data_IF_062567973484
#
_entry.id   IF_062567973484
#
_cell.length_a   1.000
_cell.length_b   1.000
_cell.length_c   1.000
_cell.angle_alpha   90.00
_cell.angle_beta   90.00
_cell.angle_gamma   90.00
#
_symmetry.space_group_name_H-M   'P 1'
#
loop_
_entity.id
_entity.type
_entity.pdbx_description
1 polymer ?
#
# COMPACT_ATOMS: atom_id res chain seq x y z
N UNK A 1 12.69 11.41 -6.99
CA UNK A 1 11.98 12.23 -5.69
C UNK A 1 11.57 10.92 -5.22
N UNK A 2 12.44 10.65 -3.74
CA UNK A 2 11.91 9.53 -2.70
C UNK A 2 10.30 9.79 -2.17
N UNK A 3 9.74 8.36 -2.53
CA UNK A 3 8.86 8.87 -2.05
C UNK A 3 8.63 8.21 -0.50
N UNK A 4 7.23 8.41 0.41
CA UNK A 4 7.41 7.85 1.79
C UNK A 4 6.67 5.94 1.29
N UNK A 5 5.36 6.44 0.32
CA UNK A 5 4.87 4.94 0.43
C UNK A 5 4.29 4.95 -0.43
N UNK A 6 4.18 3.61 -1.46
CA UNK A 6 3.66 3.12 -2.44
C UNK A 6 2.23 2.65 -2.55
N UNK A 7 1.34 2.96 -3.24
CA UNK A 7 -0.12 2.46 -2.70
C UNK A 7 -0.12 1.38 -4.05
N UNK A 8 -0.35 0.69 -3.57
CA UNK A 8 -0.99 -0.90 -4.93
C UNK A 8 -2.63 -0.58 -4.54
N UNK A 9 -2.95 -0.96 -5.14
CA UNK A 9 -4.55 -0.82 -5.45
C UNK A 9 -5.38 -1.45 -6.82
N UNK A 10 -6.61 -1.96 -7.05
CA UNK A 10 -7.33 -2.53 -8.17
C UNK A 10 -7.78 -0.95 -8.59
N UNK A 11 -7.74 -0.57 -9.45
CA UNK A 11 -8.46 0.32 -10.39
C UNK A 11 -10.01 0.31 -10.23
N UNK A 12 -10.58 -0.58 -9.95
CA UNK A 12 -12.23 -0.67 -9.41
C UNK A 12 -11.92 0.46 -8.07
N UNK A 13 -10.73 0.16 -6.73
CA UNK A 13 -11.27 0.59 -5.92
C UNK A 13 -10.72 2.29 -5.21
N UNK A 14 -10.47 2.63 -6.65
CA UNK A 14 -9.80 4.20 -6.76
C UNK A 14 -10.17 4.79 -5.93
N UNK A 15 -11.64 4.87 -5.43
CA UNK A 15 -12.17 5.83 -4.40
C UNK A 15 -12.00 5.88 -3.24
N UNK A 16 -11.24 4.44 -2.96
CA UNK A 16 -10.30 4.29 -1.74
C UNK A 16 -9.14 4.87 -1.45
N UNK A 17 -8.89 4.52 -2.78
CA UNK A 17 -6.99 4.76 -3.27
C UNK A 17 -7.06 6.21 -2.68
N UNK A 18 -7.60 7.19 -3.30
CA UNK A 18 -7.76 8.26 -3.62
C UNK A 18 -8.05 8.93 -2.37
N UNK A 19 -8.90 8.37 -1.77
CA UNK A 19 -9.24 8.65 -0.23
C UNK A 19 -7.91 8.82 0.82
N UNK A 20 -7.41 7.15 0.45
CA UNK A 20 -5.89 6.48 1.24
C UNK A 20 -4.85 8.25 0.82
N UNK A 21 -4.59 8.08 -0.30
CA UNK A 21 -3.37 8.97 -0.97
C UNK A 21 -3.80 10.62 -0.14
N UNK A 22 -4.56 10.50 -0.29
CA UNK A 22 -4.86 12.26 0.44
C UNK A 22 -4.80 12.53 1.87
N UNK A 23 -5.24 11.45 2.73
CA UNK A 23 -5.14 11.52 3.91
C UNK A 23 -3.74 11.13 4.33
N UNK A 24 -2.86 10.76 3.93
CA UNK A 24 -1.45 10.49 3.94
C UNK A 24 -0.46 11.65 3.64
N UNK A 25 -1.12 12.20 2.52
CA UNK A 25 -0.56 13.74 1.86
C UNK A 25 -0.94 14.74 3.13
N UNK A 26 -1.91 15.20 3.20
CA UNK A 26 -2.33 16.06 4.58
C UNK A 26 -1.68 15.62 5.67
N UNK A 27 -1.38 14.24 5.65
CA UNK A 27 -0.52 14.13 7.37
C UNK A 27 1.41 14.42 6.73
N UNK A 28 1.41 14.48 5.36
CA UNK A 28 2.36 15.40 4.83
C UNK A 28 3.89 13.86 4.46
N UNK A 29 2.41 12.89 4.35
CA UNK A 29 3.53 10.89 3.80
C UNK A 29 3.11 11.86 1.97
N UNK A 30 4.48 11.58 1.71
CA UNK A 30 4.45 11.53 -0.10
C UNK A 30 4.46 10.65 -0.50
N UNK A 31 2.92 10.35 -1.05
CA UNK A 31 2.60 8.73 -1.68
C UNK A 31 2.71 8.68 -3.74
N UNK A 32 3.25 7.43 -3.62
CA UNK A 32 2.79 7.27 -4.94
C UNK A 32 2.11 6.44 -5.57
N UNK A 33 1.17 6.68 -6.36
CA UNK A 33 0.11 5.72 -7.03
C UNK A 33 0.45 6.09 -8.33
N UNK A 34 0.13 4.71 -9.21
CA UNK A 34 -0.49 4.58 -10.80
C UNK A 34 -2.49 4.90 -10.54
N UNK A 35 -2.57 5.52 -11.71
CA UNK A 35 -1.58 6.31 -13.21
C UNK A 35 -1.02 7.35 -13.13
N UNK A 36 -1.18 8.02 -11.61
CA UNK A 36 -1.23 9.40 -11.04
C UNK A 36 0.10 9.96 -11.17
N UNK A 37 1.32 9.30 -10.87
CA UNK A 37 3.14 9.43 -10.57
C UNK A 37 3.49 8.83 -12.08
N UNK A 38 2.71 8.01 -13.31
CA UNK A 38 3.56 7.68 -14.08
C UNK A 38 3.95 8.61 -15.17
N UNK A 39 4.50 9.55 -15.35
CA UNK A 39 4.99 10.71 -16.23
C UNK A 39 4.74 10.01 -18.08
N UNK A 40 3.68 10.43 -18.46
CA UNK A 40 3.41 10.51 -19.89
C UNK A 40 4.85 9.77 -21.16
N UNK A 41 4.12 8.68 -21.47
CA UNK A 41 5.61 8.30 -22.61
C UNK A 41 6.58 7.33 -21.71
N UNK A 42 6.31 7.14 -20.45
CA UNK A 42 7.40 6.03 -19.76
C UNK A 42 6.62 4.58 -20.10
N UNK A 43 7.38 3.81 -20.20
CA UNK A 43 6.77 2.59 -20.36
C UNK A 43 6.23 2.31 -18.61
N UNK A 44 4.94 1.73 -18.67
CA UNK A 44 4.19 1.72 -17.39
C UNK A 44 4.84 0.44 -16.70
N UNK A 45 5.28 -0.08 -17.06
CA UNK A 45 5.65 -1.44 -15.94
C UNK A 45 6.99 -0.93 -15.32
N UNK A 46 8.01 -0.27 -16.43
CA UNK A 46 8.78 0.62 -15.48
C UNK A 46 9.15 1.44 -14.37
N UNK A 47 7.80 2.53 -14.83
CA UNK A 47 7.25 3.71 -13.68
C UNK A 47 6.73 2.92 -12.35
N UNK A 48 6.14 1.73 -12.74
CA UNK A 48 5.85 1.03 -11.36
C UNK A 48 7.38 0.15 -10.56
N UNK A 49 7.90 -0.18 -11.09
CA UNK A 49 9.23 -0.76 -10.55
C UNK A 49 9.94 0.38 -10.09
N UNK A 50 9.97 1.58 -10.51
CA UNK A 50 10.80 2.62 -9.84
C UNK A 50 10.20 3.49 -9.11
N UNK A 51 8.58 3.31 -9.35
CA UNK A 51 7.83 4.08 -8.03
C UNK A 51 8.17 3.15 -6.32
N UNK A 52 7.42 1.59 -6.96
CA UNK A 52 8.39 0.61 -5.88
C UNK A 52 9.70 0.59 -4.97
N UNK A 53 10.66 0.84 -6.08
CA UNK A 53 12.39 1.38 -5.70
C UNK A 53 12.53 2.41 -4.68
N UNK A 54 11.94 3.54 -4.83
CA UNK A 54 11.90 5.36 -4.89
C UNK A 54 11.17 5.01 -3.49
N UNK A 55 10.35 4.14 -2.72
CA UNK A 55 9.23 4.05 -1.47
C UNK A 55 9.95 3.78 -0.26
N UNK A 56 9.79 4.03 0.44
CA UNK A 56 10.18 3.51 1.99
C UNK A 56 9.11 1.90 2.79
N UNK A 57 7.81 2.36 2.20
CA UNK A 57 6.98 1.73 2.57
C UNK A 57 5.85 1.11 1.11
N UNK A 58 5.56 -0.29 1.38
CA UNK A 58 4.24 -0.40 0.46
C UNK A 58 3.13 -0.75 1.11
N UNK A 59 1.89 -0.03 0.72
CA UNK A 59 0.62 -0.16 1.01
C UNK A 59 0.07 -0.98 0.00
N UNK A 60 -0.67 -2.32 0.64
CA UNK A 60 -1.78 -2.81 -0.93
C UNK A 60 -2.87 -2.49 0.07
N UNK A 61 -3.73 -1.43 -0.46
CA UNK A 61 -5.61 -1.81 -0.28
C UNK A 61 -6.28 -2.96 -0.67
N UNK A 62 -6.12 -3.80 0.08
CA UNK A 62 -6.51 -5.28 0.15
C UNK A 62 -8.22 -5.55 0.46
N UNK A 63 -8.69 -5.77 -1.03
CA UNK A 63 -10.67 -5.80 -1.47
C UNK A 63 -9.86 -7.04 -2.00
N UNK A 64 -11.55 -7.76 -2.07
CA UNK A 64 -11.66 -8.76 -3.19
C UNK A 64 -11.30 -8.67 -5.04
N UNK A 65 -11.38 -7.40 -5.27
CA UNK A 65 -10.84 -6.14 -6.13
C UNK A 65 -9.27 -6.70 -6.68
N UNK A 66 -8.98 -6.39 -5.22
CA UNK A 66 -6.88 -6.41 -5.39
C UNK A 66 -6.51 -8.16 -5.41
N UNK A 67 -7.74 -9.00 -4.42
CA UNK A 67 -7.20 -9.81 -4.48
C UNK A 67 -6.96 -11.06 -5.85
N UNK A 68 -7.88 -10.25 -6.76
CA UNK A 68 -8.04 -11.14 -8.00
C UNK A 68 -7.01 -10.17 -9.15
N UNK A 69 -6.36 -8.86 -8.85
CA UNK A 69 -5.73 -8.32 -9.63
C UNK A 69 -4.75 -8.67 -9.94
N UNK A 70 -3.93 -9.55 -11.05
CA UNK A 70 -2.62 -9.83 -11.90
C UNK A 70 -1.59 -8.71 -11.56
N UNK A 71 -2.32 -7.49 -11.78
CA UNK A 71 -1.13 -7.00 -12.00
C UNK A 71 -1.04 -6.07 -10.48
N UNK A 72 -1.95 -6.25 -9.16
CA UNK A 72 -1.46 -6.20 -8.18
C UNK A 72 -0.52 -7.17 -7.11
N UNK A 73 -0.67 -8.52 -7.80
CA UNK A 73 -0.10 -9.74 -7.05
C UNK A 73 1.28 -9.51 -7.86
N UNK A 74 1.77 -8.99 -9.09
CA UNK A 74 2.87 -8.68 -9.27
C UNK A 74 3.95 -7.55 -8.30
N UNK A 75 3.14 -6.37 -8.51
CA UNK A 75 3.99 -5.32 -7.84
C UNK A 75 3.69 -5.71 -6.45
N UNK A 76 3.05 -6.87 -5.67
CA UNK A 76 3.13 -7.61 -4.04
C UNK A 76 4.78 -8.18 -4.59
N UNK A 77 4.56 -9.20 -5.26
CA UNK A 77 6.27 -9.72 -5.63
C UNK A 77 7.00 -9.11 -5.73
N UNK A 78 6.94 -8.14 -6.10
CA UNK A 78 8.16 -6.53 -6.09
C UNK A 78 8.56 -6.13 -5.25
N UNK A 79 7.66 -5.89 -4.51
CA UNK A 79 8.04 -5.22 -3.31
C UNK A 79 8.70 -6.43 -2.07
N UNK A 80 8.13 -7.44 -2.29
CA UNK A 80 8.61 -8.44 -1.44
C UNK A 80 10.22 -8.82 -1.48
N UNK A 81 10.10 -9.00 -2.83
CA UNK A 81 11.77 -8.94 -3.65
C UNK A 81 12.58 -8.23 -3.35
N UNK A 82 12.27 -6.50 -3.64
CA UNK A 82 13.09 -5.74 -2.84
C UNK A 82 13.08 -5.20 -1.39
N UNK A 83 12.63 -6.39 -0.49
CA UNK A 83 12.14 -5.82 1.03
C UNK A 83 11.72 -4.60 1.72
N UNK A 84 10.86 -4.16 0.63
CA UNK A 84 9.90 -3.57 1.17
C UNK A 84 8.75 -4.06 1.80
N UNK A 85 9.07 -2.74 3.44
CA UNK A 85 8.08 -3.56 4.43
C UNK A 85 6.92 -3.00 3.74
N UNK A 86 5.57 -4.73 3.64
CA UNK A 86 4.42 -4.59 3.26
C UNK A 86 3.35 -4.15 4.39
N UNK A 87 2.24 -3.25 4.48
CA UNK A 87 0.71 -3.10 4.99
C UNK A 87 -0.26 -3.19 4.11
N UNK A 88 -0.34 -4.32 4.36
CA UNK A 88 -2.05 -4.67 4.33
C UNK A 88 -3.42 -3.62 5.07
N UNK A 89 -3.70 -3.14 4.04
CA UNK A 89 -4.99 -1.76 4.34
C UNK A 89 -5.87 -2.56 4.17
N UNK A 90 -6.84 -3.53 4.93
CA UNK A 90 -8.13 -4.31 4.87
C UNK A 90 -9.25 -3.72 4.73
N UNK A 91 -9.67 -3.38 3.41
CA UNK A 91 -10.90 -2.65 3.45
C UNK A 91 -12.33 -3.97 2.83
N UNK A 92 -11.96 -4.85 2.76
CA UNK A 92 -12.85 -6.38 2.86
C UNK A 92 -12.15 -7.25 3.66
N UNK A 93 -13.25 -7.76 4.34
CA UNK A 93 -12.98 -8.99 5.14
C UNK A 93 -13.45 -10.46 4.21
N UNK A 94 -12.15 -10.40 3.16
CA UNK A 94 -12.38 -11.47 2.33
C UNK A 94 -11.38 -12.41 2.36
N UNK A 95 -11.07 -13.93 1.73
CA UNK A 95 -9.94 -15.02 2.10
C UNK A 95 -9.13 -14.20 0.94
N UNK A 96 -7.62 -14.64 1.77
CA UNK A 96 -6.57 -14.40 0.18
C UNK A 96 -6.66 -15.78 -0.52
N UNK A 97 -6.55 -15.09 -1.87
CA UNK A 97 -6.29 -16.04 -3.42
C UNK A 97 -5.05 -16.67 -3.16
N UNK A 98 -4.61 -18.00 -3.22
CA UNK A 98 -3.31 -18.75 -3.42
C UNK A 98 -1.73 -17.67 -3.72
N UNK A 99 -2.37 -16.91 -4.45
CA UNK A 99 -1.57 -16.28 -4.89
C UNK A 99 -0.56 -14.83 -3.89
N UNK A 100 -1.70 -14.25 -3.36
CA UNK A 100 -1.08 -13.32 -2.48
C UNK A 100 -1.26 -13.91 -1.00
N UNK A 101 -1.29 -15.13 -0.49
CA UNK A 101 -1.26 -16.05 0.59
C UNK A 101 0.36 -16.34 0.56
N UNK A 102 0.51 -17.06 -0.47
CA UNK A 102 2.42 -16.71 -0.78
C UNK A 102 3.15 -15.99 -0.04
N UNK A 103 2.49 -14.40 -0.78
CA UNK A 103 3.73 -13.36 -0.03
C UNK A 103 2.93 -12.49 1.04
N UNK A 104 2.08 -13.18 1.50
CA UNK A 104 1.39 -11.75 2.47
C UNK A 104 1.34 -12.98 3.77
N UNK A 105 1.42 -14.31 3.60
CA UNK A 105 1.49 -14.89 5.11
C UNK A 105 2.39 -14.56 6.30
N UNK A 106 3.25 -13.40 6.44
CA UNK A 106 3.89 -12.78 7.21
C UNK A 106 4.36 -11.51 7.41
N UNK A 107 3.09 -10.64 6.76
CA UNK A 107 2.81 -8.87 6.46
C UNK A 107 1.67 -8.42 7.59
N UNK A 108 1.92 -7.71 7.58
CA UNK A 108 1.14 -6.59 8.23
C UNK A 108 0.26 -6.11 7.85
N UNK A 109 -1.06 -6.42 8.92
CA UNK A 109 -2.63 -5.82 8.89
C UNK A 109 -3.49 -4.96 9.30
N UNK A 110 -3.65 -3.66 8.82
CA UNK A 110 -4.32 -2.94 9.32
C UNK A 110 -6.07 -3.39 9.11
N UNK A 111 -6.52 -3.19 9.78
CA UNK A 111 -8.16 -3.28 9.76
C UNK A 111 -8.49 -1.78 9.40
N UNK A 112 -9.64 -1.67 8.31
CA UNK A 112 -10.09 -0.80 7.52
C UNK A 112 -11.41 -0.86 6.88
N UNK A 113 -11.81 -1.84 7.71
CA UNK A 113 -13.55 -2.10 7.31
C UNK A 113 -14.47 -1.84 7.84
N UNK A 114 -14.54 -1.04 8.87
CA UNK A 114 -15.38 0.08 9.63
C UNK A 114 -15.18 1.39 9.30
N UNK A 115 -16.46 1.37 8.74
CA UNK A 115 -16.34 3.76 8.00
C UNK A 115 -16.05 3.97 9.54
N UNK A 116 -15.12 5.33 9.33
CA UNK A 116 -14.87 5.97 8.32
C UNK A 116 -13.06 5.29 7.61
N UNK A 117 -13.34 5.93 6.52
CA UNK A 117 -12.07 4.80 6.51
C UNK A 117 -11.07 5.70 6.81
N UNK A 118 -10.98 7.50 6.39
CA UNK A 118 -9.92 8.35 6.80
C UNK A 118 -9.50 8.09 8.39
N UNK A 119 -10.52 7.42 9.40
CA UNK A 119 -10.05 7.17 10.84
C UNK A 119 -8.69 6.31 11.02
N UNK A 120 -8.80 5.43 10.26
CA UNK A 120 -8.43 4.43 10.33
C UNK A 120 -7.22 4.78 9.05
N UNK A 121 -6.68 5.25 8.36
CA UNK A 121 -5.82 6.32 7.64
C UNK A 121 -4.83 6.94 8.43
N UNK A 122 -5.45 7.86 9.14
CA UNK A 122 -4.91 8.54 10.10
C UNK A 122 -4.02 7.87 11.30
N UNK A 123 -4.47 6.77 11.99
CA UNK A 123 -4.11 5.58 12.60
C UNK A 123 -2.42 5.42 11.85
N UNK A 124 -2.63 4.74 10.54
CA UNK A 124 -1.90 4.44 9.70
C UNK A 124 -0.48 5.71 9.85
N UNK A 125 -0.98 6.49 9.03
CA UNK A 125 -0.68 8.41 9.08
C UNK A 125 0.44 8.25 10.59
N UNK A 126 -0.09 7.26 11.53
CA UNK A 126 0.86 8.24 12.61
C UNK A 126 2.18 6.74 12.82
N UNK A 127 1.56 5.42 12.35
CA UNK A 127 2.53 4.59 12.06
C UNK A 127 3.87 4.69 11.14
N UNK A 128 3.38 5.74 9.87
CA UNK A 128 4.48 6.38 8.80
C UNK A 128 5.31 7.01 9.49
N UNK A 129 4.74 8.07 10.25
CA UNK A 129 5.60 9.58 10.93
C UNK A 129 6.80 9.00 11.45
N UNK A 130 8.24 9.42 12.01
CA UNK A 130 9.36 8.99 12.82
C UNK A 130 9.09 9.67 14.15
N UNK A 131 8.40 10.61 14.65
CA UNK A 131 8.66 11.30 15.57
C UNK A 131 7.26 9.77 16.77
N UNK A 132 6.64 8.92 16.54
CA UNK A 132 6.23 7.93 16.94
C UNK A 132 7.31 6.61 17.24
N UNK A 133 7.22 6.20 17.99
CA UNK A 133 7.62 4.84 18.79
C UNK A 133 7.97 3.86 17.21
N UNK A 134 8.25 4.02 16.34
CA UNK A 134 8.60 2.85 15.56
C UNK A 134 7.91 2.49 14.45
N UNK A 135 8.31 2.47 13.32
CA UNK A 135 7.59 1.79 12.06
C UNK A 135 8.18 0.70 12.53
N UNK A 136 9.41 0.66 13.62
CA UNK A 136 9.94 -1.01 13.83
C UNK A 136 8.74 -1.40 14.98
N UNK A 137 7.93 -0.71 15.81
CA UNK A 137 7.29 -1.46 16.58
C UNK A 137 6.46 -1.59 16.51
N UNK A 138 5.17 -1.05 15.48
CA UNK A 138 4.16 -1.31 14.45
C UNK A 138 4.41 -2.74 13.41
N UNK A 139 5.36 -2.99 12.85
CA UNK A 139 6.00 -4.04 12.22
C UNK A 139 6.36 -4.96 13.32
N UNK A 140 7.03 -4.47 14.55
CA UNK A 140 6.94 -5.68 15.50
C UNK A 140 6.09 -6.26 16.45
N UNK A 141 4.19 -6.02 16.36
CA UNK A 141 3.41 -6.45 16.94
C UNK A 141 2.82 -7.71 16.33
N UNK A 142 3.34 -8.61 16.16
CA UNK A 142 2.74 -10.16 15.59
C UNK A 142 1.28 -10.18 15.99
#
# INVERSE_FOLDING_TARGET
MPHDVFISYSSIDKTAADTVCSVLEQNGIQCWMAPRNITPGVDFAEAIIDGIKSSKVFVLLYSSNSNNSKQVVREVDRAVDNGLPVINLRLEDVVLSKQLEYYLSRVHWLDATTPPLEEHVNRLSHALLPCGTGIQSFLSKR
#
